data_IF_039317207561
#
_entry.id   IF_039317207561
#
_cell.length_a   1.000
_cell.length_b   1.000
_cell.length_c   1.000
_cell.angle_alpha   90.00
_cell.angle_beta   90.00
_cell.angle_gamma   90.00
#
_symmetry.space_group_name_H-M   'P 1'
#
loop_
_entity.id
_entity.type
_entity.pdbx_description
1 polymer ?
#
# COMPACT_ATOMS: atom_id res chain seq x y z
N UNK A 1 -4.12 -33.37 10.51
CA UNK A 1 -4.03 -32.60 11.40
C UNK A 1 -3.53 -31.26 10.97
N UNK A 2 -4.13 -30.53 10.57
CA UNK A 2 -3.76 -28.95 10.17
C UNK A 2 -3.07 -28.24 11.50
N UNK A 3 -2.51 -28.41 12.30
CA UNK A 3 -1.99 -27.17 13.14
C UNK A 3 -1.20 -25.84 12.92
N UNK A 4 -1.66 -25.69 10.98
CA UNK A 4 -0.85 -24.18 10.67
C UNK A 4 -2.38 -23.42 9.94
N UNK A 5 -3.74 -23.49 11.03
CA UNK A 5 -4.48 -22.23 11.04
C UNK A 5 -4.63 -22.05 12.10
N UNK A 6 -3.78 -21.06 13.05
CA UNK A 6 -3.68 -20.40 14.06
C UNK A 6 -4.87 -19.40 13.29
N UNK A 7 -5.99 -19.49 13.39
CA UNK A 7 -7.16 -18.52 13.29
C UNK A 7 -6.82 -17.00 13.89
N UNK A 8 -5.51 -16.13 13.19
CA UNK A 8 -5.54 -14.96 13.84
C UNK A 8 -7.06 -14.02 14.17
N UNK A 9 -7.31 -13.77 14.99
CA UNK A 9 -8.41 -12.96 15.21
C UNK A 9 -8.69 -11.70 14.30
N UNK A 10 -9.71 -11.26 13.90
CA UNK A 10 -10.00 -10.37 12.74
C UNK A 10 -9.04 -9.22 13.53
N UNK A 11 -9.30 -8.73 14.66
CA UNK A 11 -8.45 -7.93 15.21
C UNK A 11 -7.31 -8.16 15.13
N UNK A 12 -6.73 -9.37 15.61
CA UNK A 12 -5.20 -9.68 15.58
C UNK A 12 -4.64 -9.39 14.16
N UNK A 13 -5.00 -9.63 13.06
CA UNK A 13 -4.40 -9.52 11.94
C UNK A 13 -4.64 -8.10 11.29
N UNK A 14 -5.30 -7.01 11.85
CA UNK A 14 -5.58 -6.12 11.81
C UNK A 14 -4.09 -5.62 12.69
N UNK A 15 -3.97 -5.57 13.90
CA UNK A 15 -3.04 -4.94 14.62
C UNK A 15 -1.48 -5.66 13.96
N UNK A 16 -1.43 -7.08 13.53
CA UNK A 16 0.10 -7.12 13.33
C UNK A 16 0.56 -6.22 11.37
N UNK A 17 -1.05 -5.66 10.71
CA UNK A 17 -0.85 -5.56 9.55
C UNK A 17 -0.36 -3.60 9.97
N UNK A 18 -0.72 -3.19 10.99
CA UNK A 18 -1.00 -2.06 10.97
C UNK A 18 0.59 -1.70 11.57
N UNK A 19 0.92 -2.47 12.35
CA UNK A 19 2.44 -2.59 12.94
C UNK A 19 3.38 -2.50 11.76
N UNK A 20 3.47 -3.75 10.60
CA UNK A 20 3.96 -3.66 9.54
C UNK A 20 4.01 -2.36 8.91
N UNK A 21 2.50 -1.97 8.49
CA UNK A 21 2.63 -0.57 7.90
C UNK A 21 3.30 0.23 8.32
N UNK A 22 3.32 0.59 9.97
CA UNK A 22 3.80 1.92 10.57
C UNK A 22 5.55 1.44 9.73
N UNK A 23 5.79 0.40 10.35
CA UNK A 23 7.62 0.02 9.80
C UNK A 23 7.98 0.65 8.69
N UNK A 24 7.12 -0.08 7.77
CA UNK A 24 7.15 0.38 6.02
C UNK A 24 7.20 1.43 5.77
N UNK A 25 6.55 2.30 6.85
CA UNK A 25 6.20 3.94 6.44
C UNK A 25 7.62 4.74 7.41
N UNK A 26 7.91 4.23 8.33
CA UNK A 26 9.26 4.81 8.96
C UNK A 26 10.46 4.78 7.86
N UNK A 27 10.27 3.30 7.59
CA UNK A 27 11.31 2.76 6.62
C UNK A 27 11.79 3.88 5.28
N UNK A 28 10.36 4.10 4.65
CA UNK A 28 10.57 5.05 3.88
C UNK A 28 10.74 6.55 4.06
N UNK A 29 10.28 6.85 5.56
CA UNK A 29 10.76 8.38 5.95
C UNK A 29 11.92 8.39 6.27
N UNK A 30 12.56 7.36 6.80
CA UNK A 30 14.12 6.94 7.20
C UNK A 30 14.79 7.53 6.09
N UNK A 31 14.72 6.91 5.04
CA UNK A 31 15.37 6.63 3.81
C UNK A 31 15.34 8.07 2.92
N UNK A 32 13.96 8.28 2.84
CA UNK A 32 13.67 10.04 2.65
C UNK A 32 14.73 11.12 3.13
N UNK A 33 14.40 11.00 4.70
CA UNK A 33 15.29 11.98 5.22
C UNK A 33 16.93 12.45 4.79
N UNK A 34 17.53 10.80 4.91
CA UNK A 34 18.95 10.41 4.08
C UNK A 34 19.02 11.22 2.92
N UNK A 35 18.52 10.70 1.76
CA UNK A 35 18.74 11.17 1.02
C UNK A 35 17.95 12.80 0.29
N UNK A 36 17.27 13.76 1.24
CA UNK A 36 17.33 15.02 1.57
C UNK A 36 18.83 15.50 2.08
N UNK A 37 19.22 14.75 3.05
CA UNK A 37 20.53 15.61 3.39
C UNK A 37 21.62 15.22 2.63
N UNK A 38 21.60 14.53 1.69
CA UNK A 38 22.55 14.09 0.84
C UNK A 38 22.33 14.78 -0.18
N UNK A 39 20.68 15.62 -0.70
CA UNK A 39 20.70 15.82 -1.94
C UNK A 39 21.23 17.61 -1.11
N UNK A 40 21.12 18.13 0.17
CA UNK A 40 21.86 19.18 0.21
C UNK A 40 23.21 19.80 -0.30
N UNK A 41 24.14 18.45 0.23
CA UNK A 41 25.29 18.82 0.26
C UNK A 41 26.16 18.19 -0.82
N UNK A 42 25.39 17.31 -1.82
CA UNK A 42 25.85 16.88 -2.88
C UNK A 42 26.31 18.11 -4.09
N UNK A 43 26.70 17.46 -5.24
CA UNK A 43 26.53 18.28 -6.51
C UNK A 43 25.81 17.93 -7.16
N UNK A 44 24.77 18.51 -7.74
CA UNK A 44 23.04 17.96 -8.30
C UNK A 44 23.91 17.55 -9.80
N UNK A 45 23.58 16.22 -9.98
CA UNK A 45 23.78 15.50 -11.64
C UNK A 45 22.40 16.32 -12.36
N UNK A 46 23.02 16.17 -13.49
CA UNK A 46 22.44 17.27 -14.32
C UNK A 46 20.72 16.05 -14.58
N UNK A 47 19.89 17.09 -14.69
CA UNK A 47 18.27 16.17 -15.02
C UNK A 47 18.45 14.86 -16.72
N UNK A 48 19.08 15.59 -16.73
CA UNK A 48 19.90 14.53 -18.53
C UNK A 48 19.83 13.29 -18.01
N UNK A 49 20.87 13.15 -16.99
CA UNK A 49 21.38 11.77 -16.28
C UNK A 49 20.43 10.97 -15.49
N UNK A 50 19.71 11.70 -15.27
CA UNK A 50 18.49 10.93 -14.67
C UNK A 50 16.71 10.67 -14.95
N UNK A 51 16.79 11.44 -16.01
CA UNK A 51 15.84 11.39 -17.16
C UNK A 51 14.91 10.38 -17.42
N UNK A 52 15.88 9.13 -17.29
CA UNK A 52 14.97 7.87 -17.61
C UNK A 52 14.48 7.02 -16.45
N UNK A 53 15.46 7.53 -15.09
CA UNK A 53 15.11 6.61 -13.98
C UNK A 53 13.64 7.40 -13.84
N UNK A 54 14.07 8.65 -13.51
CA UNK A 54 12.41 9.57 -13.30
C UNK A 54 11.33 8.90 -14.19
N UNK A 55 11.23 9.30 -15.37
CA UNK A 55 10.18 8.62 -16.17
C UNK A 55 9.81 7.28 -15.82
N UNK A 56 10.84 6.28 -15.14
CA UNK A 56 10.31 4.97 -14.57
C UNK A 56 9.67 5.03 -13.72
N UNK A 57 10.28 6.21 -12.47
CA UNK A 57 9.43 6.45 -11.41
C UNK A 57 8.03 7.02 -11.76
N UNK A 58 7.75 7.93 -12.21
CA UNK A 58 6.60 8.33 -12.46
C UNK A 58 5.78 7.27 -13.06
N UNK A 59 6.18 6.38 -14.30
CA UNK A 59 5.71 5.47 -15.00
C UNK A 59 4.90 4.36 -13.18
N UNK A 60 5.96 3.72 -12.63
CA UNK A 60 5.66 2.87 -11.29
C UNK A 60 5.20 3.68 -10.52
N UNK A 61 5.27 4.62 -10.01
CA UNK A 61 3.94 5.22 -9.60
C UNK A 61 2.77 5.68 -9.52
N UNK A 62 2.59 5.62 -11.08
CA UNK A 62 1.01 6.23 -11.67
C UNK A 62 0.52 4.72 -11.51
N UNK A 63 0.79 3.33 -12.30
CA UNK A 63 0.88 2.43 -12.05
C UNK A 63 0.81 1.14 -10.99
N UNK A 64 0.93 1.57 -9.62
CA UNK A 64 1.66 0.96 -8.68
C UNK A 64 0.16 0.79 -7.62
N UNK A 65 -0.87 2.19 -7.95
CA UNK A 65 -1.68 2.01 -7.05
C UNK A 65 -3.11 1.19 -7.95
N UNK A 66 -3.51 1.48 -9.24
CA UNK A 66 -4.08 0.67 -9.94
C UNK A 66 -3.63 -0.69 -9.44
N UNK A 67 -2.72 -0.95 -9.85
CA UNK A 67 -2.40 -2.84 -10.26
C UNK A 67 -2.61 -3.15 -8.49
N UNK A 68 -1.99 -2.05 -7.38
CA UNK A 68 -1.78 -2.68 -5.54
C UNK A 68 -3.30 -2.75 -5.17
N UNK A 69 -4.23 -2.24 -6.01
CA UNK A 69 -5.74 -2.17 -5.75
C UNK A 69 -6.27 -3.47 -6.60
N UNK A 70 -5.99 -3.87 -7.73
CA UNK A 70 -6.62 -4.63 -8.27
C UNK A 70 -6.18 -6.21 -7.90
N UNK A 71 -5.34 -6.10 -7.54
CA UNK A 71 -4.47 -7.50 -6.64
C UNK A 71 -5.01 -7.43 -5.48
N UNK A 72 -5.31 -6.66 -4.41
CA UNK A 72 -5.94 -6.81 -3.53
C UNK A 72 -7.34 -6.67 -3.85
N UNK A 73 -7.95 -6.81 -4.63
CA UNK A 73 -9.39 -6.60 -4.97
C UNK A 73 -9.37 -8.45 -4.94
N UNK A 74 -8.91 -8.82 -6.08
CA UNK A 74 -9.14 -10.86 -6.47
C UNK A 74 -8.63 -11.35 -5.34
N UNK A 75 -7.88 -10.80 -4.55
CA UNK A 75 -7.44 -11.64 -3.45
C UNK A 75 -8.09 -11.27 -2.52
N UNK A 76 -9.30 -10.56 -1.84
CA UNK A 76 -10.31 -9.94 -1.12
C UNK A 76 -11.28 -11.14 -1.80
N UNK A 77 -11.62 -11.19 -3.17
CA UNK A 77 -12.35 -12.53 -3.83
C UNK A 77 -12.94 -13.25 -3.37
N UNK A 78 -11.27 -13.91 -3.80
CA UNK A 78 -11.57 -15.56 -3.56
C UNK A 78 -11.52 -15.87 -1.70
N UNK A 79 -11.19 -14.97 -0.99
CA UNK A 79 -11.45 -14.97 0.37
C UNK A 79 -12.51 -14.37 0.81
N UNK A 80 -13.40 -14.17 0.20
CA UNK A 80 -14.63 -13.73 0.55
C UNK A 80 -15.69 -15.06 0.82
N UNK A 81 -16.20 -14.64 2.37
CA UNK A 81 -17.21 -16.48 3.21
C UNK A 81 -17.98 -15.50 3.89
N UNK A 82 -19.18 -15.78 3.94
CA UNK A 82 -20.57 -15.15 5.03
C UNK A 82 -20.37 -14.06 5.19
N UNK A 83 -20.04 -13.24 3.90
CA UNK A 83 -20.07 -11.29 3.80
C UNK A 83 -19.30 -11.09 4.56
N UNK A 84 -17.91 -11.60 4.39
CA UNK A 84 -17.18 -10.51 4.85
C UNK A 84 -15.51 -11.60 4.27
N UNK A 85 -14.22 -10.67 4.17
CA UNK A 85 -13.12 -11.08 3.97
C UNK A 85 -12.56 -11.65 4.56
N UNK A 86 -11.88 -13.36 4.90
CA UNK A 86 -11.31 -13.81 6.02
C UNK A 86 -9.88 -13.36 6.19
N UNK A 87 -9.31 -13.29 7.80
CA UNK A 87 -8.39 -12.57 8.19
C UNK A 87 -7.29 -12.48 7.22
N UNK A 88 -7.32 -14.37 6.75
CA UNK A 88 -5.89 -14.33 5.67
C UNK A 88 -5.98 -13.90 4.41
N UNK A 89 -7.08 -13.20 3.72
CA UNK A 89 -7.00 -13.24 2.96
C UNK A 89 -7.13 -11.14 2.60
N UNK A 90 -7.66 -10.61 4.07
CA UNK A 90 -7.37 -9.50 4.35
C UNK A 90 -5.45 -8.98 4.50
N UNK A 91 -4.88 -9.74 5.29
CA UNK A 91 -3.65 -9.49 5.72
C UNK A 91 -2.96 -9.73 4.30
N UNK A 92 -3.21 -11.12 3.14
CA UNK A 92 -2.01 -11.18 2.13
C UNK A 92 -2.60 -9.94 1.40
N UNK A 93 -3.37 -9.33 0.75
CA UNK A 93 -3.95 -8.76 -0.06
C UNK A 93 -4.07 -7.46 0.30
N UNK A 94 -3.54 -7.33 1.49
CA UNK A 94 -3.05 -5.34 2.02
C UNK A 94 -1.57 -5.50 1.71
N UNK A 95 -1.15 -6.72 2.49
CA UNK A 95 0.64 -6.58 2.51
C UNK A 95 1.06 -6.67 1.08
N UNK A 96 0.54 -7.30 0.21
CA UNK A 96 0.81 -7.25 -1.30
C UNK A 96 0.91 -6.27 -1.63
N UNK A 97 -0.83 -5.41 -1.84
CA UNK A 97 -1.03 -3.66 -2.24
C UNK A 97 -0.20 -2.95 -1.34
N UNK A 98 0.31 -3.07 -0.65
CA UNK A 98 1.48 -1.94 0.20
C UNK A 98 2.58 -2.00 -0.29
N UNK A 99 3.17 -3.14 -0.77
CA UNK A 99 4.68 -3.94 -1.19
C UNK A 99 4.54 -3.02 -2.53
N UNK A 100 3.64 -3.18 -2.93
CA UNK A 100 3.65 -2.24 -4.92
C UNK A 100 3.73 -0.84 -4.43
N UNK A 101 2.98 -0.34 -4.21
CA UNK A 101 3.05 1.05 -3.69
C UNK A 101 4.17 1.46 -3.06
N UNK A 102 4.67 0.45 -1.89
CA UNK A 102 6.05 1.23 -1.70
C UNK A 102 7.36 1.16 -2.23
N UNK A 103 7.47 -0.13 -2.89
CA UNK A 103 8.37 -0.35 -3.83
C UNK A 103 8.53 1.25 -5.22
N UNK A 104 7.53 1.20 -5.88
CA UNK A 104 7.53 2.79 -6.20
C UNK A 104 7.77 3.92 -5.70
N UNK A 105 7.37 4.30 -4.25
CA UNK A 105 7.38 5.25 -3.74
C UNK A 105 9.09 5.31 -2.77
N UNK A 106 9.69 4.37 -2.76
CA UNK A 106 11.47 4.15 -2.37
C UNK A 106 12.02 4.29 -3.43
N UNK A 107 11.62 3.41 -4.88
CA UNK A 107 12.22 3.96 -6.26
C UNK A 107 12.63 5.84 -5.86
N UNK A 108 10.90 6.27 -6.54
CA UNK A 108 11.50 7.70 -6.26
C UNK A 108 11.89 8.61 -5.49
N UNK A 109 12.51 8.06 -4.50
CA UNK A 109 13.63 8.54 -3.19
C UNK A 109 14.99 8.12 -3.77
N UNK A 110 15.04 6.64 -4.48
CA UNK A 110 16.55 6.77 -5.23
C UNK A 110 16.46 7.44 -6.19
N UNK A 111 15.38 7.86 -7.15
CA UNK A 111 15.68 9.17 -8.22
C UNK A 111 16.25 10.47 -7.73
N UNK A 112 15.98 11.11 -6.50
CA UNK A 112 15.66 11.99 -5.88
C UNK A 112 17.38 12.20 -5.06
N UNK A 113 17.69 11.16 -5.04
CA UNK A 113 18.85 10.59 -4.14
C UNK A 113 19.74 10.73 -5.67
N UNK A 114 19.81 9.99 -6.85
CA UNK A 114 20.58 10.39 -7.66
C UNK A 114 20.57 11.44 -8.23
N UNK A 115 19.44 12.12 -8.37
CA UNK A 115 19.59 14.06 -9.14
C UNK A 115 20.52 14.84 -7.84
N UNK A 116 20.45 14.66 -6.50
CA UNK A 116 20.77 15.45 -5.97
C UNK A 116 20.30 16.55 -5.82
N UNK A 117 19.47 17.00 -6.26
CA UNK A 117 18.46 18.51 -6.82
C UNK A 117 17.23 18.55 -6.03
N UNK A 118 16.45 19.72 -4.92
CA UNK A 118 15.07 19.78 -4.22
C UNK A 118 14.82 20.25 -5.34
N UNK A 119 13.62 19.73 -6.72
CA UNK A 119 13.11 20.07 -7.95
C UNK A 119 12.02 19.31 -8.03
N UNK A 120 11.68 19.41 -9.64
CA UNK A 120 10.24 18.64 -9.53
C UNK A 120 10.62 16.60 -8.86
N UNK A 121 11.83 16.60 -9.21
CA UNK A 121 11.82 15.25 -7.89
C UNK A 121 11.51 14.92 -6.82
N UNK A 122 11.44 15.51 -6.00
CA UNK A 122 10.75 16.20 -4.31
C UNK A 122 9.17 15.47 -4.51
N UNK A 123 8.76 15.95 -5.36
CA UNK A 123 6.90 15.90 -5.73
C UNK A 123 6.65 14.88 -5.39
N UNK A 124 7.30 13.82 -6.40
CA UNK A 124 7.15 12.42 -6.12
C UNK A 124 6.59 11.28 -5.55
N UNK A 125 8.37 11.31 -4.84
CA UNK A 125 8.40 10.61 -3.20
C UNK A 125 7.49 11.20 -1.98
N UNK A 126 7.00 12.27 -2.10
CA UNK A 126 6.49 12.56 -1.34
C UNK A 126 4.48 12.34 -1.37
N UNK A 127 4.21 12.79 -2.97
CA UNK A 127 3.24 12.02 -3.32
C UNK A 127 2.61 10.78 -3.10
N UNK A 128 3.89 9.43 -3.68
CA UNK A 128 3.42 8.40 -3.31
C UNK A 128 3.56 7.66 -1.51
N UNK A 129 4.77 8.23 -1.26
CA UNK A 129 4.59 8.07 0.50
C UNK A 129 3.37 8.55 1.33
N UNK A 130 2.42 9.73 0.77
CA UNK A 130 1.17 10.06 1.19
C UNK A 130 0.33 8.96 0.38
N UNK A 131 0.30 8.77 -0.76
CA UNK A 131 -0.86 7.65 -1.07
C UNK A 131 -0.59 6.41 -0.30
N UNK A 132 0.54 6.15 0.26
CA UNK A 132 1.22 4.54 0.76
C UNK A 132 0.69 5.03 2.54
N UNK A 133 0.67 6.25 2.86
CA UNK A 133 0.20 6.45 4.23
C UNK A 133 -1.31 6.62 4.23
N UNK A 134 -1.88 6.99 3.14
CA UNK A 134 -3.29 6.65 3.18
C UNK A 134 -4.30 5.23 3.13
N UNK A 135 -3.38 4.26 2.67
CA UNK A 135 -3.54 3.12 2.60
C UNK A 135 -3.35 2.56 4.24
N UNK A 136 -3.60 3.07 5.39
CA UNK A 136 -3.57 2.52 6.18
C UNK A 136 -4.88 0.98 6.52
N UNK A 137 -4.52 0.01 7.13
CA UNK A 137 -4.99 -1.07 7.36
C UNK A 137 -5.91 -1.06 8.39
N UNK A 138 -7.31 -0.27 8.03
CA UNK A 138 -8.51 -0.27 9.38
C UNK A 138 -9.63 -1.30 9.42
N UNK A 139 -8.99 -2.52 8.87
CA UNK A 139 -10.03 -4.08 9.07
C UNK A 139 -11.30 -4.07 8.36
N UNK A 140 -11.91 -3.39 8.25
CA UNK A 140 -13.51 -3.10 7.96
C UNK A 140 -13.73 -3.95 6.62
N UNK A 141 -13.23 -4.24 5.85
CA UNK A 141 -13.22 -6.02 5.06
C UNK A 141 -13.51 -7.03 5.66
N UNK A 142 -13.09 -7.09 7.05
CA UNK A 142 -13.70 -8.69 7.66
C UNK A 142 -14.38 -8.17 8.91
N UNK A 143 -15.42 -7.38 8.70
CA UNK A 143 -16.48 -6.94 9.32
C UNK A 143 -17.77 -7.58 8.31
N UNK A 144 -18.59 -8.20 8.71
CA UNK A 144 -19.35 -8.73 8.22
C UNK A 144 -20.58 -7.88 8.01
N UNK A 145 -21.48 -7.58 6.67
CA UNK A 145 -22.10 -6.86 6.44
C UNK A 145 -23.10 -6.87 7.25
N UNK A 146 -23.66 -5.46 7.73
CA UNK A 146 -24.41 -5.06 8.89
C UNK A 146 -25.87 -5.98 9.15
N UNK A 147 -25.98 -7.07 9.84
CA UNK A 147 -27.30 -7.92 9.58
C UNK A 147 -28.25 -7.10 9.46
N UNK A 148 -28.98 -5.52 10.21
CA UNK A 148 -30.01 -4.82 9.85
C UNK A 148 -29.95 -4.51 8.13
N UNK A 149 -28.92 -4.23 7.67
CA UNK A 149 -28.95 -4.29 6.08
C UNK A 149 -29.29 -5.52 5.58
N UNK A 150 -28.80 -6.67 6.30
CA UNK A 150 -30.37 -8.02 5.51
C UNK A 150 -31.36 -8.28 5.60
N UNK A 151 -31.54 -7.83 7.08
CA UNK A 151 -32.68 -7.78 7.67
C UNK A 151 -33.80 -7.03 6.68
N UNK A 152 -33.36 -5.80 6.13
CA UNK A 152 -34.21 -4.95 5.70
C UNK A 152 -34.50 -4.50 4.28
N UNK A 153 -33.60 -5.91 3.79
CA UNK A 153 -33.51 -5.48 2.31
C UNK A 153 -34.94 -6.22 1.67
N UNK A 154 -35.54 -5.53 0.91
CA UNK A 154 -36.94 -5.81 0.37
C UNK A 154 -36.54 -7.56 -0.02
N UNK A 155 -37.20 -8.11 -0.14
CA UNK A 155 -37.83 -10.02 0.14
C UNK A 155 -37.20 -10.22 -1.33
N UNK A 156 -37.69 -9.19 -2.87
CA UNK A 156 -37.45 -9.65 -4.03
C UNK A 156 -35.58 -9.67 -4.10
N UNK A 157 -34.63 -9.08 -3.08
CA UNK A 157 -33.20 -9.38 -3.57
C UNK A 157 -32.91 -10.32 -2.71
N UNK A 158 -33.30 -11.16 -1.81
CA UNK A 158 -32.95 -12.30 -0.99
C UNK A 158 -33.28 -13.43 -2.04
N UNK A 159 -33.84 -13.50 -3.38
CA UNK A 159 -33.88 -14.85 -4.20
C UNK A 159 -32.49 -14.92 -5.37
N UNK A 160 -31.35 -14.39 -5.24
CA UNK A 160 -30.49 -15.08 -6.21
C UNK A 160 -29.61 -15.95 -5.49
#
# INVERSE_FOLDING_TARGET
MNQNQQIQTPEQAAKILRLIWGMMLLGQLAFFAVALVVSFNGEPATFESVKIFYIIAVVLGLMSVPMGSFIRMQIYKKHWVNNAVTPQGYFIGSLLSMAIIEGAALFSIVVLFLHGQIGPTLALPIALMGVFAMNYPNGKPMQPSNPDFINNQPPDLLKK
#
